data_IF_471044966589
#
_entry.id   IF_471044966589
#
_cell.length_a   1.000
_cell.length_b   1.000
_cell.length_c   1.000
_cell.angle_alpha   90.00
_cell.angle_beta   90.00
_cell.angle_gamma   90.00
#
_symmetry.space_group_name_H-M   'P 1'
#
loop_
_entity.id
_entity.type
_entity.pdbx_description
1 polymer ?
#
# COMPACT_ATOMS: atom_id res chain seq x y z
N UNK A 1 20.55 8.67 7.86
CA UNK A 1 19.46 8.33 7.22
C UNK A 1 19.83 7.12 6.28
N UNK A 2 19.70 6.11 5.76
CA UNK A 2 20.39 5.50 4.60
C UNK A 2 19.69 5.59 3.53
N UNK A 3 21.37 5.73 2.59
CA UNK A 3 20.87 6.32 1.31
C UNK A 3 21.63 5.18 0.59
N UNK A 4 20.79 4.62 -0.81
CA UNK A 4 20.83 3.73 -1.48
C UNK A 4 21.39 4.46 -2.53
N UNK A 5 22.77 3.97 -3.02
CA UNK A 5 23.79 4.24 -3.95
C UNK A 5 23.58 3.24 -5.22
N UNK A 6 23.76 3.59 -6.28
CA UNK A 6 24.19 2.30 -7.44
C UNK A 6 25.60 2.44 -7.86
N UNK A 7 25.93 1.49 -7.78
CA UNK A 7 27.39 1.26 -7.73
C UNK A 7 27.42 0.14 -9.16
N UNK A 8 28.70 0.31 -9.82
CA UNK A 8 29.05 -0.08 -11.16
C UNK A 8 29.98 -1.71 -10.76
N UNK A 9 29.44 -2.19 -9.65
CA UNK A 9 29.88 -3.79 -9.48
C UNK A 9 28.98 -4.07 -8.41
N UNK A 10 28.98 -5.56 -8.22
CA UNK A 10 27.17 -5.95 -7.77
C UNK A 10 28.32 -6.34 -5.95
N UNK A 11 26.95 -6.42 -5.18
CA UNK A 11 26.95 -6.26 -3.69
C UNK A 11 26.67 -7.81 -3.12
N UNK A 12 26.67 -8.25 -2.67
CA UNK A 12 25.88 -9.54 -1.75
C UNK A 12 24.86 -8.74 -0.67
N UNK A 13 23.65 -8.85 -1.00
CA UNK A 13 22.47 -8.21 -0.08
C UNK A 13 21.74 -9.25 0.61
N UNK A 14 21.64 -9.10 1.41
CA UNK A 14 20.28 -10.05 3.00
C UNK A 14 18.93 -9.35 2.23
N UNK A 15 17.97 -10.19 1.70
CA UNK A 15 16.71 -9.98 1.48
C UNK A 15 16.12 -9.49 3.20
N UNK A 16 16.31 -10.47 4.21
CA UNK A 16 15.60 -10.03 5.10
C UNK A 16 16.18 -9.09 5.96
N UNK A 17 17.19 -8.29 6.08
CA UNK A 17 17.56 -7.64 7.12
C UNK A 17 18.42 -6.41 6.22
N UNK A 18 18.02 -5.92 4.80
CA UNK A 18 17.50 -5.39 3.95
C UNK A 18 19.25 -4.66 4.35
N UNK A 19 20.10 -5.42 4.02
CA UNK A 19 21.52 -4.92 4.79
C UNK A 19 22.53 -5.74 3.26
N UNK A 20 23.56 -4.73 2.99
CA UNK A 20 24.79 -5.20 2.04
C UNK A 20 25.48 -6.04 3.50
N UNK A 21 25.87 -7.08 2.71
CA UNK A 21 26.78 -8.17 3.72
C UNK A 21 27.71 -8.30 3.04
N UNK A 22 28.24 -8.00 1.68
CA UNK A 22 29.36 -7.85 1.55
C UNK A 22 29.16 -6.91 0.13
N UNK A 23 30.49 -6.38 0.39
CA UNK A 23 30.85 -5.13 -1.18
C UNK A 23 31.75 -5.95 -2.30
N UNK A 24 31.53 -5.68 -3.32
CA UNK A 24 32.15 -5.70 -4.30
C UNK A 24 32.55 -7.33 -4.40
N UNK A 25 31.32 -8.18 -4.41
CA UNK A 25 31.28 -9.85 -4.16
C UNK A 25 32.13 -9.97 -5.45
N UNK A 26 32.88 -11.46 -5.29
CA UNK A 26 34.36 -11.52 -5.94
C UNK A 26 33.44 -12.90 -6.72
N UNK A 27 32.06 -13.51 -6.35
CA UNK A 27 31.62 -14.37 -6.89
C UNK A 27 30.65 -14.28 -8.34
N UNK A 28 30.55 -14.66 -9.44
CA UNK A 28 29.99 -14.69 -10.51
C UNK A 28 28.10 -14.23 -9.95
N UNK A 29 28.08 -13.22 -10.85
CA UNK A 29 27.00 -11.88 -10.56
C UNK A 29 25.86 -12.94 -11.03
N UNK A 30 24.75 -12.87 -9.36
CA UNK A 30 23.80 -13.63 -9.96
C UNK A 30 22.23 -13.00 -9.24
N UNK A 31 21.48 -12.41 -9.94
CA UNK A 31 20.01 -11.54 -9.18
C UNK A 31 19.33 -12.54 -8.70
N UNK A 32 19.30 -14.01 -9.19
CA UNK A 32 18.56 -15.40 -8.15
C UNK A 32 19.06 -15.15 -6.90
N UNK A 33 18.22 -15.08 -5.98
CA UNK A 33 18.27 -15.60 -4.48
C UNK A 33 18.36 -16.73 -4.22
N UNK A 34 19.59 -16.43 -3.15
CA UNK A 34 19.66 -18.32 -2.66
C UNK A 34 20.38 -19.20 -3.54
N UNK A 35 20.93 -18.53 -4.75
CA UNK A 35 22.25 -20.11 -5.74
C UNK A 35 23.23 -20.35 -4.46
N UNK A 36 23.55 -21.47 -4.66
CA UNK A 36 24.32 -22.23 -4.22
C UNK A 36 25.89 -21.44 -4.01
N UNK A 37 26.42 -20.99 -5.08
CA UNK A 37 27.27 -20.19 -5.06
C UNK A 37 27.65 -18.84 -3.81
N UNK A 38 26.36 -18.26 -2.90
CA UNK A 38 26.65 -17.81 -1.92
C UNK A 38 27.02 -18.27 -0.64
N UNK A 39 27.35 -19.70 -0.72
CA UNK A 39 27.72 -20.40 0.42
C UNK A 39 29.45 -20.22 0.27
N UNK A 40 30.10 -19.74 -0.96
CA UNK A 40 31.30 -19.95 -1.11
C UNK A 40 31.61 -17.99 -1.12
N UNK A 41 30.83 -17.22 -0.54
CA UNK A 41 31.12 -15.65 -0.26
C UNK A 41 31.74 -15.71 1.03
N UNK A 42 32.36 -14.81 1.00
CA UNK A 42 33.81 -14.92 2.51
C UNK A 42 32.92 -14.49 3.66
N UNK A 43 31.71 -13.90 3.44
CA UNK A 43 30.75 -13.50 4.86
C UNK A 43 30.04 -14.61 5.48
N UNK A 44 30.00 -16.09 4.78
CA UNK A 44 29.40 -16.63 4.97
C UNK A 44 30.25 -17.80 5.46
N UNK A 45 29.88 -18.23 7.36
CA UNK A 45 30.63 -19.27 7.73
C UNK A 45 29.26 -20.15 7.76
N UNK A 46 29.73 -21.59 6.94
CA UNK A 46 28.61 -23.35 7.69
C UNK A 46 27.30 -22.60 7.17
N UNK A 47 27.47 -21.91 6.05
CA UNK A 47 25.92 -21.07 5.02
C UNK A 47 25.12 -20.53 5.95
N UNK A 48 25.63 -19.59 7.01
CA UNK A 48 25.09 -18.79 7.48
C UNK A 48 26.12 -17.18 6.98
N UNK A 49 24.98 -16.02 7.15
CA UNK A 49 25.99 -14.74 7.07
C UNK A 49 26.44 -14.36 8.27
N UNK A 50 27.77 -13.54 8.60
CA UNK A 50 28.28 -13.49 9.99
C UNK A 50 28.35 -12.27 9.87
N UNK A 51 27.74 -11.26 8.87
CA UNK A 51 27.34 -9.82 8.68
C UNK A 51 26.47 -9.02 9.45
N UNK A 52 24.96 -9.76 8.42
CA UNK A 52 23.70 -9.59 9.01
C UNK A 52 23.41 -9.83 10.31
N UNK A 53 22.30 -8.52 11.17
CA UNK A 53 22.03 -8.89 12.13
C UNK A 53 21.22 -9.90 12.49
N UNK A 54 20.51 -10.47 11.46
CA UNK A 54 19.54 -11.89 11.86
C UNK A 54 20.32 -12.86 11.55
N UNK A 55 21.61 -13.00 11.17
CA UNK A 55 23.07 -14.38 10.50
C UNK A 55 22.13 -14.96 9.59
N UNK A 56 21.40 -14.37 9.03
CA UNK A 56 20.93 -15.31 7.77
C UNK A 56 21.22 -16.13 7.32
N UNK A 57 20.85 -17.30 6.45
CA UNK A 57 21.46 -17.85 5.94
C UNK A 57 21.80 -17.52 3.93
N UNK A 58 22.64 -18.65 3.84
CA UNK A 58 23.00 -18.04 2.19
C UNK A 58 21.81 -17.76 1.31
N UNK A 59 20.56 -18.53 1.76
CA UNK A 59 19.24 -19.14 0.46
C UNK A 59 18.65 -17.16 0.73
N UNK A 60 19.04 -16.39 1.70
CA UNK A 60 18.12 -14.76 2.13
C UNK A 60 19.44 -13.61 0.89
N UNK A 61 19.79 -14.49 0.61
CA UNK A 61 21.12 -13.42 -0.04
C UNK A 61 21.05 -13.30 -1.56
N UNK A 62 21.28 -12.20 -2.04
CA UNK A 62 21.46 -12.05 -3.82
C UNK A 62 22.23 -11.05 -3.85
N UNK A 63 22.62 -10.80 -5.76
CA UNK A 63 23.92 -10.15 -5.76
C UNK A 63 22.59 -8.78 -6.43
N UNK A 64 23.41 -7.50 -5.90
CA UNK A 64 22.76 -6.23 -6.43
C UNK A 64 23.70 -4.94 -6.63
N UNK A 65 23.76 -4.21 -7.46
CA UNK A 65 24.47 -3.05 -7.47
C UNK A 65 23.88 -1.88 -6.84
N UNK A 66 23.54 -2.71 -5.38
CA UNK A 66 23.12 -1.44 -4.71
C UNK A 66 24.04 -1.16 -3.54
N UNK A 67 24.69 0.04 -2.94
CA UNK A 67 24.78 -0.20 -1.61
C UNK A 67 24.04 0.91 -0.71
N UNK A 68 24.30 0.41 0.36
CA UNK A 68 23.31 1.25 1.47
C UNK A 68 24.25 1.89 2.59
N UNK A 69 24.54 3.59 2.37
CA UNK A 69 25.29 4.19 3.30
C UNK A 69 24.47 4.91 4.15
N UNK A 70 25.00 4.68 5.69
CA UNK A 70 24.23 5.29 7.06
C UNK A 70 25.21 7.01 6.59
N UNK A 71 24.43 7.72 6.04
CA UNK A 71 24.58 9.00 6.01
C UNK A 71 24.18 9.56 7.31
N UNK A 72 25.55 10.68 8.13
CA UNK A 72 24.59 11.48 9.22
C UNK A 72 23.57 12.26 8.70
N UNK A 73 22.70 12.12 9.54
CA UNK A 73 21.47 13.43 9.05
C UNK A 73 21.53 14.50 9.73
N UNK A 74 21.86 15.99 9.24
CA UNK A 74 21.79 16.71 10.35
C UNK A 74 20.94 17.17 10.96
N UNK A 75 20.71 17.82 11.80
CA UNK A 75 19.27 18.17 12.68
C UNK A 75 18.71 19.12 11.96
N UNK A 76 18.74 19.99 11.06
CA UNK A 76 18.22 21.23 10.18
C UNK A 76 17.56 19.69 9.37
N UNK A 77 18.08 19.02 8.48
CA UNK A 77 17.90 18.28 7.13
C UNK A 77 16.93 17.34 8.29
N UNK A 78 17.20 16.88 8.93
CA UNK A 78 15.62 16.07 9.96
C UNK A 78 14.49 16.74 10.14
N UNK A 79 14.59 17.96 10.64
CA UNK A 79 13.82 19.39 10.79
C UNK A 79 12.77 19.34 9.92
N UNK A 80 13.43 19.87 8.50
CA UNK A 80 13.20 20.12 6.96
C UNK A 80 12.24 18.86 6.75
N UNK A 81 13.02 17.74 6.95
CA UNK A 81 12.01 16.49 6.17
C UNK A 81 10.80 16.44 6.55
N UNK A 82 10.94 16.66 8.26
CA UNK A 82 9.79 15.59 8.69
C UNK A 82 8.57 17.35 8.84
N UNK A 83 8.91 18.50 8.23
CA UNK A 83 8.33 19.81 8.41
C UNK A 83 8.00 19.74 7.14
N UNK A 84 8.36 19.14 5.83
CA UNK A 84 7.82 18.71 4.58
C UNK A 84 6.70 17.90 4.82
N UNK A 85 7.05 16.72 5.69
CA UNK A 85 5.95 15.28 5.39
C UNK A 85 4.51 15.82 6.30
N UNK A 86 4.94 16.45 7.25
CA UNK A 86 3.76 17.15 7.77
C UNK A 86 3.41 18.41 6.87
N UNK A 87 3.53 19.13 6.16
CA UNK A 87 2.34 19.50 5.23
C UNK A 87 1.80 18.94 3.93
N UNK A 88 2.81 18.26 3.46
CA UNK A 88 2.02 17.01 2.59
C UNK A 88 1.10 16.22 3.03
N UNK A 89 1.30 15.80 4.29
CA UNK A 89 -0.10 15.04 5.19
C UNK A 89 -1.05 15.86 5.50
N UNK A 90 -1.03 17.40 5.51
CA UNK A 90 -2.05 18.08 6.00
C UNK A 90 -3.16 18.35 4.87
N UNK A 91 -2.27 18.47 3.40
CA UNK A 91 -2.71 19.12 1.80
C UNK A 91 -3.72 17.51 2.08
N UNK A 92 -3.18 16.16 2.13
CA UNK A 92 -3.91 15.33 1.58
C UNK A 92 -5.29 14.99 2.11
N UNK A 93 -5.11 15.55 4.05
CA UNK A 93 -5.56 15.62 4.56
C UNK A 93 -7.18 16.41 3.82
N UNK A 94 -6.58 17.41 4.32
CA UNK A 94 -7.60 18.28 3.30
C UNK A 94 -8.62 18.35 2.31
N UNK A 95 -7.60 17.42 0.89
CA UNK A 95 -8.05 16.73 0.14
C UNK A 95 -9.24 15.68 0.42
N UNK A 96 -8.69 15.07 1.11
CA UNK A 96 -9.48 13.80 1.74
C UNK A 96 -11.46 14.16 2.49
N UNK A 97 -10.98 15.15 3.22
CA UNK A 97 -11.89 15.73 3.59
C UNK A 97 -13.20 17.06 2.93
N UNK A 98 -12.81 17.47 2.10
CA UNK A 98 -13.03 18.26 0.56
C UNK A 98 -14.03 16.75 -0.09
N UNK A 99 -13.34 15.88 -0.54
CA UNK A 99 -14.16 14.74 -1.22
C UNK A 99 -15.41 13.55 -0.19
N UNK A 100 -14.83 13.60 1.25
CA UNK A 100 -16.16 12.95 2.31
C UNK A 100 -17.22 13.87 1.77
N UNK A 101 -16.59 15.70 1.98
CA UNK A 101 -18.20 16.07 2.70
C UNK A 101 -18.87 16.14 0.87
N UNK A 102 -18.49 16.10 -0.15
CA UNK A 102 -19.06 15.90 -1.19
C UNK A 102 -19.70 14.64 -1.78
N UNK A 103 -19.30 13.66 -1.27
CA UNK A 103 -19.96 12.07 -1.31
C UNK A 103 -21.09 12.41 -0.48
N UNK A 104 -21.23 13.03 1.06
CA UNK A 104 -22.16 12.78 1.85
C UNK A 104 -23.40 14.05 1.40
N UNK A 105 -22.60 15.14 0.30
CA UNK A 105 -23.83 15.67 0.36
C UNK A 105 -24.64 14.70 -1.08
N UNK A 106 -23.76 14.26 -1.81
CA UNK A 106 -24.82 13.40 -3.26
C UNK A 106 -25.53 12.33 -1.99
N UNK A 107 -24.68 11.58 -1.50
CA UNK A 107 -25.68 10.35 -0.65
C UNK A 107 -26.97 11.16 -0.39
N UNK A 108 -26.80 12.03 0.69
CA UNK A 108 -28.19 12.88 0.87
C UNK A 108 -29.08 13.07 -0.10
N UNK A 109 -28.36 13.84 -1.46
CA UNK A 109 -29.80 14.23 -2.59
C UNK A 109 -30.27 12.72 -3.29
N UNK A 110 -29.30 11.52 -3.57
CA UNK A 110 -29.75 10.25 -4.11
C UNK A 110 -31.14 10.00 -2.56
N UNK A 111 -30.76 9.77 -1.13
CA UNK A 111 -31.39 9.35 -0.59
C UNK A 111 -32.78 10.61 -0.58
N UNK A 112 -32.86 11.57 -0.43
CA UNK A 112 -34.62 12.21 -0.83
C UNK A 112 -34.72 11.76 -2.55
N UNK A 113 -34.14 11.97 -3.15
CA UNK A 113 -34.89 11.47 -4.34
C UNK A 113 -35.50 9.95 -4.25
N UNK A 114 -34.89 9.19 -3.84
CA UNK A 114 -35.26 7.58 -3.42
C UNK A 114 -36.39 7.67 -2.97
N UNK A 115 -36.83 8.75 -1.66
CA UNK A 115 -37.72 8.44 -0.45
C UNK A 115 -38.77 8.86 -1.98
N UNK A 116 -38.95 10.77 -2.57
CA UNK A 116 -39.68 10.58 -3.28
C UNK A 116 -40.37 9.49 -4.61
N UNK A 117 -39.33 8.72 -4.50
CA UNK A 117 -40.20 7.80 -5.54
C UNK A 117 -40.74 6.49 -4.88
N UNK A 118 -40.08 6.59 -3.88
CA UNK A 118 -41.00 5.03 -2.93
C UNK A 118 -42.12 5.96 -2.16
N UNK A 119 -42.52 7.09 -2.42
CA UNK A 119 -43.82 7.44 -1.98
C UNK A 119 -44.60 7.99 -3.32
N UNK A 120 -44.35 8.83 -4.23
CA UNK A 120 -45.04 7.86 -5.32
C UNK A 120 -45.25 6.52 -5.84
N UNK A 121 -44.69 5.86 -5.61
CA UNK A 121 -45.27 4.55 -5.74
C UNK A 121 -46.08 3.93 -4.92
N UNK A 122 -46.01 3.86 -3.82
CA UNK A 122 -46.94 3.59 -2.70
C UNK A 122 -47.92 4.56 -3.20
N UNK A 123 -48.21 6.08 -3.27
CA UNK A 123 -49.63 6.13 -3.72
C UNK A 123 -49.84 5.92 -4.82
N UNK A 124 -49.51 5.38 -5.97
CA UNK A 124 -49.63 4.82 -7.57
C UNK A 124 -50.56 3.65 -6.57
N UNK A 125 -49.72 2.74 -6.02
CA UNK A 125 -50.74 1.56 -5.32
C UNK A 125 -51.44 1.51 -4.55
N UNK A 126 -51.53 2.54 -3.96
CA UNK A 126 -52.82 2.87 -2.87
C UNK A 126 -54.29 3.47 -3.66
N UNK A 127 -53.92 4.08 -5.33
CA UNK A 127 -54.71 4.68 -6.02
C UNK A 127 -55.11 3.55 -6.67
N UNK A 128 -54.64 2.55 -6.97
CA UNK A 128 -55.01 1.20 -7.87
C UNK A 128 -55.87 0.07 -7.00
N UNK A 129 -55.51 -0.01 -5.36
CA UNK A 129 -56.28 -0.97 -4.90
C UNK A 129 -57.44 0.16 -4.64
N UNK A 130 -58.05 1.01 -4.20
CA UNK A 130 -58.98 1.93 -4.10
C UNK A 130 -59.67 1.85 -5.00
N UNK A 131 -59.24 2.00 -6.28
CA UNK A 131 -60.31 1.27 -7.47
C UNK A 131 -60.62 -0.09 -7.99
N UNK A 132 -59.91 -0.85 -6.81
CA UNK A 132 -60.28 -2.74 -7.17
C UNK A 132 -61.01 -2.74 -6.68
N UNK A 133 -61.37 -2.15 -5.46
CA UNK A 133 -62.03 -2.20 -3.74
C UNK A 133 -63.06 -2.11 -4.62
N UNK A 134 -63.41 -1.25 -5.63
CA UNK A 134 -64.78 -0.86 -6.24
C UNK A 134 -65.35 -2.23 -7.28
N UNK A 135 -64.32 -2.95 -7.44
CA UNK A 135 -64.96 -4.13 -8.69
C UNK A 135 -65.09 -5.09 -7.80
N UNK A 136 -66.31 -5.67 -7.25
CA UNK A 136 -66.62 -6.36 -6.61
C UNK A 136 -67.16 -7.77 -7.59
N UNK A 137 -66.21 -8.47 -8.50
CA UNK A 137 -66.55 -8.92 -9.59
C UNK A 137 -67.58 -10.54 -9.00
N UNK A 138 -67.95 -10.48 -8.02
CA UNK A 138 -68.60 -11.57 -7.32
C UNK A 138 -70.45 -11.22 -7.13
N UNK A 139 -70.46 -9.97 -7.65
CA UNK A 139 -71.83 -9.58 -7.67
C UNK A 139 -72.44 -9.61 -9.23
N UNK A 140 -71.75 -9.85 -10.10
CA UNK A 140 -72.04 -9.73 -11.66
C UNK A 140 -72.09 -11.24 -12.47
N UNK A 141 -72.41 -12.39 -11.65
CA UNK A 141 -72.35 -13.51 -11.70
C UNK A 141 -73.50 -14.15 -11.43
#
# INVERSE_FOLDING_TARGET
>A
VNEIITTPYHNTLCLQCNAVCHERCSLTETTQRGEHAFRRCTVMNNGRCTVCPGKCSYDMHYHDRRLIKRVPKTLNTAISSLSNKYIEAEKDKVACELKCKSVQETKRFIEQLLQEQCDKVHDACMRVQSNCEGFNITEEL
#
